data_IF_295483625022
#
_entry.id   IF_295483625022
#
_cell.length_a   1.000
_cell.length_b   1.000
_cell.length_c   1.000
_cell.angle_alpha   90.00
_cell.angle_beta   90.00
_cell.angle_gamma   90.00
#
_symmetry.space_group_name_H-M   'P 1'
#
loop_
_entity.id
_entity.type
_entity.pdbx_description
1 polymer ?
#
# COMPACT_ATOMS: atom_id res chain seq x y z
N UNK A 1 20.74 17.19 1.35
CA UNK A 1 20.82 18.83 0.73
C UNK A 1 20.58 18.70 -0.86
N UNK A 2 20.33 19.68 -1.09
CA UNK A 2 20.00 20.06 -3.06
C UNK A 2 21.57 19.37 -3.64
N UNK A 3 21.07 18.49 -4.75
CA UNK A 3 21.96 18.18 -4.92
C UNK A 3 23.54 16.56 -4.58
N UNK A 4 22.97 15.95 -3.69
CA UNK A 4 23.30 15.26 -3.01
C UNK A 4 22.70 13.48 -3.75
N UNK A 5 23.67 12.66 -4.03
CA UNK A 5 23.56 11.74 -4.36
C UNK A 5 23.31 10.45 -3.91
N UNK A 6 21.74 10.06 -4.12
CA UNK A 6 21.49 8.74 -3.13
C UNK A 6 21.87 7.23 -3.85
N UNK A 7 22.39 6.74 -3.79
CA UNK A 7 22.73 5.16 -4.55
C UNK A 7 21.19 4.22 -3.34
N UNK A 8 20.88 3.30 -3.41
CA UNK A 8 19.81 2.40 -3.85
C UNK A 8 19.80 1.13 -4.13
N UNK A 9 20.58 0.18 -3.57
CA UNK A 9 20.57 -0.93 -3.46
C UNK A 9 19.64 -1.80 -3.16
N UNK A 10 19.12 -2.52 -3.88
CA UNK A 10 18.02 -3.78 -3.94
C UNK A 10 19.09 -5.35 -4.13
N UNK A 11 18.69 -5.87 -3.61
CA UNK A 11 19.18 -7.45 -4.19
C UNK A 11 18.59 -8.60 -2.91
N UNK A 12 18.46 -9.49 -3.83
CA UNK A 12 17.50 -10.57 -3.57
C UNK A 12 17.53 -11.72 -4.69
N UNK A 13 17.00 -13.03 -4.11
CA UNK A 13 16.70 -14.17 -4.93
C UNK A 13 15.03 -14.05 -5.32
N UNK A 14 14.55 -14.56 -6.69
CA UNK A 14 13.15 -14.60 -6.60
C UNK A 14 12.88 -15.66 -7.30
N UNK A 15 12.04 -16.62 -7.44
CA UNK A 15 11.57 -17.75 -7.30
C UNK A 15 9.71 -17.57 -8.56
N UNK A 16 9.86 -17.82 -9.63
CA UNK A 16 9.34 -17.91 -10.54
C UNK A 16 8.38 -19.02 -10.44
N UNK A 17 6.81 -19.09 -10.70
CA UNK A 17 6.01 -20.37 -10.25
C UNK A 17 4.78 -20.51 -11.42
N UNK A 18 4.86 -21.56 -12.05
CA UNK A 18 4.10 -21.50 -13.25
C UNK A 18 2.32 -21.75 -12.59
N UNK A 19 2.43 -21.70 -11.83
CA UNK A 19 1.06 -21.26 -11.07
C UNK A 19 1.63 -20.74 -9.97
N UNK A 20 0.32 -19.87 -9.50
CA UNK A 20 -0.01 -18.99 -8.46
C UNK A 20 -0.03 -19.79 -7.15
N UNK A 21 1.00 -19.31 -6.06
CA UNK A 21 1.21 -19.98 -5.03
C UNK A 21 -0.14 -19.97 -4.20
N UNK A 22 -0.12 -18.40 -4.26
CA UNK A 22 -1.91 -18.04 -3.37
C UNK A 22 -2.85 -16.83 -4.43
N UNK A 23 -3.94 -17.75 -4.48
CA UNK A 23 -5.01 -16.22 -5.25
C UNK A 23 -4.75 -15.22 -3.81
N UNK A 24 -4.89 -13.93 -4.64
CA UNK A 24 -5.31 -13.17 -3.60
C UNK A 24 -5.97 -12.30 -4.05
N UNK A 25 -7.64 -11.95 -3.94
CA UNK A 25 -8.36 -11.30 -4.73
C UNK A 25 -8.42 -10.39 -4.74
N UNK A 26 -8.11 -8.96 -5.87
CA UNK A 26 -8.10 -7.94 -5.88
C UNK A 26 -9.60 -7.15 -5.20
N UNK A 27 -9.83 -5.90 -4.51
CA UNK A 27 -10.72 -5.62 -4.23
C UNK A 27 -11.24 -5.07 -5.62
N UNK A 28 -12.36 -4.61 -4.97
CA UNK A 28 -13.38 -4.53 -5.87
C UNK A 28 -13.41 -3.24 -6.94
N UNK A 29 -12.94 -1.93 -5.78
CA UNK A 29 -11.84 -1.20 -6.15
C UNK A 29 -11.16 -0.94 -7.04
N UNK A 30 -9.79 -2.08 -7.00
CA UNK A 30 -8.63 -2.21 -7.52
C UNK A 30 -9.14 -2.68 -9.14
N UNK A 31 -9.93 -3.42 -9.44
CA UNK A 31 -10.68 -4.10 -10.66
C UNK A 31 -10.90 -2.43 -11.43
N UNK A 32 -11.58 -2.04 -11.10
CA UNK A 32 -12.71 -0.67 -11.04
C UNK A 32 -11.80 0.17 -11.52
N UNK A 33 -10.64 0.55 -10.98
CA UNK A 33 -9.61 1.26 -11.53
C UNK A 33 -8.43 1.53 -12.65
N UNK A 34 -8.80 -0.30 -13.02
CA UNK A 34 -7.71 -1.51 -13.88
C UNK A 34 -8.70 -1.06 -14.95
N UNK A 35 -10.13 -0.44 -15.28
CA UNK A 35 -10.93 0.02 -16.28
C UNK A 35 -10.62 1.05 -16.95
N UNK A 36 -10.09 2.04 -16.00
CA UNK A 36 -9.97 3.32 -16.37
C UNK A 36 -9.03 4.04 -17.68
N UNK A 37 -9.34 4.71 -18.45
CA UNK A 37 -8.47 5.40 -19.55
C UNK A 37 -7.10 6.47 -18.86
N UNK A 38 -6.06 5.87 -19.46
CA UNK A 38 -4.91 7.23 -18.96
C UNK A 38 -4.15 7.60 -20.39
N UNK A 39 -3.19 8.44 -19.87
CA UNK A 39 -2.33 8.92 -21.07
C UNK A 39 -1.94 7.77 -22.06
N UNK A 40 -1.46 6.55 -21.76
CA UNK A 40 -0.92 5.89 -22.77
C UNK A 40 -1.97 4.63 -22.93
N UNK A 41 -2.83 4.35 -22.40
CA UNK A 41 -4.16 3.42 -22.63
C UNK A 41 -5.63 4.17 -22.49
N UNK A 42 -5.37 4.29 -23.86
CA UNK A 42 -6.70 5.34 -24.33
C UNK A 42 -8.04 4.67 -24.58
N UNK A 43 -8.62 3.65 -23.71
CA UNK A 43 -9.43 2.88 -23.71
C UNK A 43 -10.77 3.55 -24.22
N UNK A 44 -11.00 5.19 -23.74
CA UNK A 44 -12.28 5.95 -24.51
C UNK A 44 -12.17 6.08 -25.55
N UNK A 45 -10.83 6.22 -26.29
CA UNK A 45 -10.59 6.52 -27.68
C UNK A 45 -11.68 5.61 -28.67
N UNK A 46 -12.49 6.65 -29.90
CA UNK A 46 -13.46 5.81 -30.14
C UNK A 46 -13.33 4.66 -31.10
N UNK A 47 -12.28 4.39 -32.00
CA UNK A 47 -11.64 3.42 -32.51
C UNK A 47 -11.14 2.58 -31.82
N UNK A 48 -10.39 2.33 -30.43
CA UNK A 48 -10.19 1.77 -29.81
C UNK A 48 -11.22 0.56 -29.30
N UNK A 49 -12.03 1.65 -29.30
CA UNK A 49 -13.65 0.88 -28.72
C UNK A 49 -14.37 0.14 -29.55
N UNK A 50 -14.19 0.38 -30.68
CA UNK A 50 -14.89 -0.13 -32.04
C UNK A 50 -14.21 -1.47 -31.99
N UNK A 51 -12.88 -1.48 -32.28
CA UNK A 51 -12.03 -2.70 -32.38
C UNK A 51 -11.94 -3.52 -31.70
N UNK A 52 -11.94 -3.03 -29.82
CA UNK A 52 -12.49 -3.83 -28.47
C UNK A 52 -14.01 -4.71 -28.76
N UNK A 53 -14.67 -3.52 -29.18
CA UNK A 53 -15.87 -4.62 -29.46
C UNK A 53 -15.58 -5.69 -30.62
N UNK A 54 -15.51 -5.20 -31.80
CA UNK A 54 -15.33 -6.24 -32.85
C UNK A 54 -14.68 -7.11 -32.31
N UNK A 55 -13.26 -7.43 -31.87
CA UNK A 55 -12.46 -8.34 -31.21
C UNK A 55 -12.83 -9.28 -30.34
N UNK A 56 -13.94 -8.82 -28.84
CA UNK A 56 -14.64 -9.25 -27.86
C UNK A 56 -13.91 -10.44 -26.88
N UNK A 57 -12.58 -10.61 -27.29
CA UNK A 57 -11.93 -11.86 -26.15
C UNK A 57 -10.78 -11.19 -26.01
N UNK A 58 -10.28 -11.41 -24.82
CA UNK A 58 -8.19 -11.19 -24.81
C UNK A 58 -7.50 -12.15 -25.88
N UNK A 59 -8.31 -13.31 -26.08
CA UNK A 59 -7.50 -14.13 -27.40
C UNK A 59 -7.45 -13.20 -28.35
N UNK A 60 -8.69 -12.91 -29.03
CA UNK A 60 -8.60 -12.07 -30.21
C UNK A 60 -7.93 -10.82 -30.22
N UNK A 61 -7.53 -10.22 -29.23
CA UNK A 61 -6.71 -8.99 -28.92
C UNK A 61 -5.37 -9.33 -29.29
N UNK A 62 -4.93 -10.22 -28.86
CA UNK A 62 -3.69 -10.69 -28.58
C UNK A 62 -3.54 -11.30 -29.98
N UNK A 63 -3.83 -11.81 -30.33
CA UNK A 63 -4.17 -12.42 -31.85
C UNK A 63 -3.64 -11.12 -32.72
N UNK A 64 -4.95 -10.32 -32.40
CA UNK A 64 -4.76 -9.15 -33.64
C UNK A 64 -3.48 -7.96 -33.21
N UNK A 65 -2.97 -8.09 -32.36
CA UNK A 65 -1.80 -7.37 -31.86
C UNK A 65 -0.40 -8.01 -32.64
N UNK A 66 -0.39 -9.29 -32.39
CA UNK A 66 1.01 -9.92 -32.47
C UNK A 66 0.70 -10.21 -34.37
N UNK A 67 -0.46 -9.77 -34.90
CA UNK A 67 0.01 -10.11 -36.54
C UNK A 67 -0.20 -8.75 -36.81
N UNK A 68 -0.69 -7.52 -36.12
CA UNK A 68 -0.53 -6.51 -36.87
C UNK A 68 0.48 -5.40 -36.77
N UNK A 69 1.04 -5.50 -35.03
CA UNK A 69 2.44 -4.38 -34.64
C UNK A 69 3.42 -5.42 -35.07
N UNK A 70 4.62 -4.37 -35.75
CA UNK A 70 6.09 -5.00 -36.30
C UNK A 70 6.78 -4.44 -35.09
N UNK A 71 7.68 -4.77 -34.94
CA UNK A 71 8.46 -4.70 -33.52
C UNK A 71 9.67 -3.75 -34.25
N UNK A 72 9.48 -2.13 -33.81
CA UNK A 72 10.80 -1.63 -34.52
C UNK A 72 11.99 -1.57 -33.92
N UNK A 73 12.74 -2.34 -33.67
CA UNK A 73 14.26 -2.64 -33.16
C UNK A 73 15.55 -1.30 -33.19
N UNK A 74 14.88 -0.49 -33.75
CA UNK A 74 15.93 0.87 -34.37
C UNK A 74 15.27 2.36 -33.05
N UNK A 75 13.82 2.03 -32.58
CA UNK A 75 13.27 2.58 -31.19
C UNK A 75 13.99 2.47 -29.90
N UNK A 76 14.18 1.13 -29.49
CA UNK A 76 15.06 0.37 -28.45
C UNK A 76 16.84 1.51 -28.31
N UNK A 77 16.02 2.37 -27.68
CA UNK A 77 17.22 3.24 -27.25
C UNK A 77 16.69 3.92 -25.75
N UNK A 78 18.13 4.20 -25.14
CA UNK A 78 18.23 4.69 -23.13
C UNK A 78 16.66 5.61 -23.04
N UNK A 79 16.48 6.40 -23.55
CA UNK A 79 15.36 7.30 -23.47
C UNK A 79 14.47 7.64 -24.67
N UNK A 80 13.84 6.09 -24.76
CA UNK A 80 13.09 6.11 -25.57
C UNK A 80 11.31 6.76 -25.37
N UNK A 81 10.88 7.65 -26.42
CA UNK A 81 9.78 7.77 -25.99
C UNK A 81 8.51 6.96 -25.61
N UNK A 82 7.63 6.97 -24.86
CA UNK A 82 6.28 5.66 -25.12
C UNK A 82 5.58 6.36 -25.82
N UNK A 83 4.50 6.25 -26.63
CA UNK A 83 3.81 6.55 -27.56
C UNK A 83 2.18 6.40 -27.57
N UNK A 84 2.14 5.16 -26.52
CA UNK A 84 0.82 4.71 -26.21
C UNK A 84 -0.10 3.72 -27.10
N UNK A 85 -1.49 3.08 -27.11
CA UNK A 85 -2.21 2.79 -27.92
C UNK A 85 -2.83 2.90 -28.83
N UNK A 86 -3.19 4.73 -28.96
CA UNK A 86 -3.71 5.40 -30.55
C UNK A 86 -2.67 5.73 -31.05
N UNK A 87 -1.41 5.46 -31.05
CA UNK A 87 0.47 5.56 -31.41
C UNK A 87 0.00 4.06 -32.43
N UNK A 88 0.28 3.25 -31.29
CA UNK A 88 0.33 1.62 -31.79
C UNK A 88 -0.78 1.40 -33.11
N UNK A 89 -1.83 1.86 -32.77
CA UNK A 89 -3.22 1.35 -33.50
C UNK A 89 -2.59 2.05 -34.97
N UNK A 90 -2.55 3.44 -35.09
CA UNK A 90 -2.32 3.97 -36.34
C UNK A 90 -0.80 4.12 -37.14
N UNK A 91 0.31 3.54 -36.28
CA UNK A 91 1.56 3.32 -36.89
C UNK A 91 1.96 1.74 -36.29
N UNK A 92 1.25 0.68 -36.93
CA UNK A 92 1.46 -0.41 -36.39
C UNK A 92 3.16 -0.62 -36.72
N UNK A 93 4.00 -0.51 -37.38
CA UNK A 93 4.82 -0.35 -37.71
C UNK A 93 6.06 0.29 -36.85
N UNK A 94 6.09 1.00 -35.76
CA UNK A 94 6.80 2.18 -35.03
C UNK A 94 6.52 1.42 -33.54
N UNK A 95 6.12 0.10 -33.46
CA UNK A 95 6.14 -0.31 -32.23
C UNK A 95 7.22 -1.05 -31.25
N UNK A 96 7.72 -0.54 -30.19
CA UNK A 96 8.36 -1.91 -29.12
C UNK A 96 7.02 -2.68 -28.20
N UNK A 97 8.22 -2.98 -27.18
CA UNK A 97 7.11 -4.16 -25.86
C UNK A 97 6.06 -2.85 -25.11
N UNK A 98 6.63 -1.81 -25.41
CA UNK A 98 5.29 -0.86 -24.50
C UNK A 98 4.31 -0.27 -25.49
N UNK A 99 4.27 -0.30 -26.53
CA UNK A 99 3.14 0.05 -27.60
C UNK A 99 1.79 -1.20 -27.65
N UNK A 100 2.85 -2.95 -27.88
CA UNK A 100 1.85 -4.18 -27.93
C UNK A 100 1.57 -3.70 -26.51
N UNK A 101 2.04 -3.77 -25.42
CA UNK A 101 1.27 -4.03 -23.78
C UNK A 101 0.32 -2.82 -23.85
N UNK A 102 0.95 -1.67 -24.47
CA UNK A 102 -0.53 -0.36 -24.70
C UNK A 102 -1.57 -0.77 -24.98
N UNK A 103 -1.56 -0.87 -26.01
CA UNK A 103 -2.49 -1.43 -27.26
C UNK A 103 -3.21 -2.46 -26.52
N UNK A 104 -2.83 -3.98 -25.91
CA UNK A 104 -3.62 -4.58 -25.55
C UNK A 104 -4.37 -4.40 -24.27
N UNK A 105 -4.03 -3.27 -23.47
CA UNK A 105 -4.72 -2.63 -22.24
C UNK A 105 -5.50 -1.87 -22.39
N UNK A 106 -5.51 -0.84 -23.27
CA UNK A 106 -6.41 -0.45 -23.72
C UNK A 106 -7.66 -1.01 -24.53
N UNK A 107 -7.48 -1.67 -25.33
CA UNK A 107 -8.50 -2.68 -26.12
C UNK A 107 -8.83 -3.63 -24.62
N UNK A 108 -8.55 -3.98 -24.06
CA UNK A 108 -9.26 -5.07 -22.54
C UNK A 108 -10.21 -3.82 -22.09
N UNK A 109 -9.45 -2.85 -21.57
CA UNK A 109 -10.17 -1.99 -20.81
C UNK A 109 -11.54 -1.35 -21.77
N UNK A 110 -11.53 -1.02 -22.65
CA UNK A 110 -12.40 -0.41 -23.86
C UNK A 110 -13.62 -1.22 -23.78
N UNK A 111 -13.04 -3.07 -23.71
CA UNK A 111 -14.17 -4.13 -23.73
C UNK A 111 -14.34 -4.66 -22.10
N UNK A 112 -14.52 -3.68 -21.21
CA UNK A 112 -14.88 -3.94 -19.68
C UNK A 112 -14.09 -4.93 -19.05
N UNK A 113 -12.69 -5.37 -19.57
CA UNK A 113 -11.97 -5.98 -18.88
C UNK A 113 -10.39 -5.44 -18.32
N UNK A 114 -10.64 -5.89 -16.97
CA UNK A 114 -9.92 -5.06 -15.98
C UNK A 114 -8.30 -5.57 -16.57
N UNK A 115 -7.17 -4.17 -17.23
CA UNK A 115 -6.04 -5.29 -17.94
C UNK A 115 -4.53 -3.96 -17.40
N UNK A 116 -3.73 -4.47 -16.88
CA UNK A 116 -2.57 -3.54 -16.21
C UNK A 116 -1.48 -4.19 -17.41
N UNK A 117 -0.16 -3.32 -17.03
CA UNK A 117 1.42 -3.62 -17.67
C UNK A 117 2.04 -3.89 -16.58
N UNK A 118 2.58 -5.06 -16.69
CA UNK A 118 3.85 -5.11 -15.60
C UNK A 118 4.97 -4.57 -16.66
N UNK A 119 6.27 -4.14 -15.63
CA UNK A 119 7.68 -3.59 -16.19
C UNK A 119 8.41 -4.20 -15.58
N UNK A 120 9.09 -4.94 -16.19
CA UNK A 120 10.28 -5.60 -15.36
C UNK A 120 11.12 -6.88 -16.02
N UNK A 121 12.16 -7.54 -16.19
CA UNK A 121 12.75 -8.63 -16.70
C UNK A 121 12.33 -9.44 -17.16
N UNK A 122 13.00 -9.53 -18.69
CA UNK A 122 12.54 -10.91 -19.43
C UNK A 122 13.57 -11.59 -19.91
N UNK A 123 14.02 -12.78 -19.64
CA UNK A 123 15.57 -13.33 -19.97
C UNK A 123 14.87 -14.39 -21.02
N UNK A 124 15.70 -14.38 -22.47
CA UNK A 124 16.02 -14.65 -23.27
C UNK A 124 17.34 -14.97 -23.67
N UNK A 125 17.63 -16.20 -23.98
CA UNK A 125 18.99 -16.81 -25.05
C UNK A 125 19.09 -16.52 -26.11
N UNK A 126 17.81 -16.34 -27.26
CA UNK A 126 17.75 -16.08 -28.37
C UNK A 126 17.61 -14.04 -28.42
N UNK A 127 19.09 -13.60 -29.20
CA UNK A 127 18.85 -12.38 -29.57
C UNK A 127 17.32 -11.39 -30.29
N UNK A 128 16.75 -12.45 -30.97
CA UNK A 128 15.70 -12.18 -31.60
C UNK A 128 14.18 -12.16 -31.52
N UNK A 129 14.49 -12.34 -29.72
CA UNK A 129 13.11 -12.51 -28.99
C UNK A 129 13.36 -11.09 -28.35
N UNK A 130 15.23 -11.08 -27.54
CA UNK A 130 15.26 -9.91 -26.54
C UNK A 130 16.33 -9.33 -27.52
N UNK A 131 15.96 -8.22 -28.30
CA UNK A 131 16.98 -7.55 -28.46
C UNK A 131 18.02 -7.00 -27.55
N UNK A 132 18.98 -7.20 -27.77
CA UNK A 132 19.87 -7.33 -26.45
C UNK A 132 20.92 -5.48 -26.51
N UNK A 133 20.35 -4.67 -25.76
CA UNK A 133 21.39 -3.67 -25.76
C UNK A 133 22.48 -4.35 -24.51
N UNK A 134 23.97 -4.34 -24.72
CA UNK A 134 24.57 -4.78 -23.76
C UNK A 134 25.11 -3.63 -22.53
N UNK A 135 24.71 -2.65 -23.44
CA UNK A 135 25.60 -1.03 -22.61
C UNK A 135 24.37 -0.36 -21.82
N UNK A 136 22.90 -0.85 -21.82
CA UNK A 136 22.14 -0.24 -20.83
C UNK A 136 21.03 -1.31 -20.49
N UNK A 137 19.86 -1.20 -19.45
CA UNK A 137 19.12 -2.47 -18.98
C UNK A 137 17.86 -2.23 -19.92
N UNK A 138 18.13 -3.51 -20.64
CA UNK A 138 16.72 -3.54 -21.02
C UNK A 138 15.98 -4.33 -20.32
N UNK A 139 15.04 -3.21 -20.08
CA UNK A 139 13.31 -3.74 -19.58
C UNK A 139 12.30 -4.03 -20.32
N UNK A 140 11.88 -4.79 -20.19
CA UNK A 140 10.06 -5.37 -20.80
C UNK A 140 9.02 -5.19 -19.98
N UNK A 141 7.82 -4.91 -20.97
CA UNK A 141 7.04 -4.47 -20.65
C UNK A 141 5.94 -5.71 -21.42
N UNK A 142 5.16 -6.31 -20.81
CA UNK A 142 4.42 -7.16 -21.28
C UNK A 142 2.71 -6.55 -19.86
N UNK A 143 1.71 -7.09 -20.83
CA UNK A 143 0.36 -6.99 -19.94
C UNK A 143 -0.31 -7.99 -19.25
N UNK A 144 -1.52 -7.96 -18.33
CA UNK A 144 -1.85 -9.06 -17.53
C UNK A 144 -3.80 -8.22 -17.41
N UNK A 145 -4.36 -9.23 -17.64
CA UNK A 145 -5.73 -9.21 -18.13
C UNK A 145 -6.33 -9.66 -16.44
N UNK A 146 -7.36 -9.31 -15.97
CA UNK A 146 -8.28 -10.57 -15.17
C UNK A 146 -9.35 -10.93 -15.34
N UNK A 147 -8.87 -12.55 -15.15
CA UNK A 147 -9.53 -13.39 -15.87
C UNK A 147 -10.65 -13.81 -14.40
N UNK A 148 -12.30 -13.48 -15.03
CA UNK A 148 -13.38 -13.47 -13.99
C UNK A 148 -13.29 -15.13 -13.39
N UNK A 149 -13.10 -15.66 -14.32
CA UNK A 149 -13.72 -17.24 -14.04
C UNK A 149 -12.86 -18.22 -13.09
N UNK A 150 -11.01 -17.75 -13.28
CA UNK A 150 -10.63 -18.24 -12.54
C UNK A 150 -9.66 -17.78 -11.45
N UNK A 151 -10.84 -15.75 -11.53
CA UNK A 151 -10.06 -15.09 -10.24
C UNK A 151 -8.96 -15.37 -10.19
N UNK A 152 -8.25 -14.48 -11.44
CA UNK A 152 -6.77 -14.53 -11.40
C UNK A 152 -6.39 -13.01 -12.40
N UNK A 153 -5.27 -12.85 -12.46
CA UNK A 153 -4.46 -12.38 -13.32
C UNK A 153 -3.98 -13.03 -14.48
N UNK A 154 -4.19 -12.68 -16.10
CA UNK A 154 -3.30 -13.91 -16.65
C UNK A 154 -2.18 -12.93 -17.39
N UNK A 155 -1.09 -13.14 -17.02
CA UNK A 155 0.03 -12.34 -18.04
C UNK A 155 -0.04 -13.26 -19.41
N UNK A 156 0.01 -12.48 -20.14
CA UNK A 156 0.66 -12.62 -21.87
C UNK A 156 1.98 -11.92 -22.02
N UNK A 157 2.41 -12.16 -23.26
CA UNK A 157 3.54 -11.20 -23.91
C UNK A 157 2.86 -11.08 -25.51
N UNK A 158 2.46 -10.29 -25.67
CA UNK A 158 1.98 -10.19 -27.22
C UNK A 158 3.42 -9.69 -27.95
N UNK A 159 4.40 -8.66 -27.53
CA UNK A 159 5.72 -8.69 -27.92
C UNK A 159 6.34 -9.96 -28.76
N UNK A 160 6.68 -11.01 -27.41
CA UNK A 160 7.40 -11.89 -27.66
C UNK A 160 6.66 -12.99 -28.52
N UNK A 161 5.43 -13.23 -28.58
CA UNK A 161 4.30 -13.44 -29.46
C UNK A 161 4.41 -13.10 -30.72
N UNK A 162 4.83 -11.87 -31.26
CA UNK A 162 4.74 -11.52 -32.37
C UNK A 162 6.18 -11.64 -33.19
N UNK A 163 7.28 -11.56 -32.18
CA UNK A 163 8.76 -11.44 -32.55
C UNK A 163 9.14 -13.08 -32.60
N UNK A 164 9.06 -14.12 -32.05
CA UNK A 164 9.50 -15.00 -31.97
C UNK A 164 8.22 -16.37 -32.59
N UNK A 165 7.21 -15.64 -32.98
CA UNK A 165 5.71 -16.50 -33.49
C UNK A 165 5.46 -17.64 -32.25
N UNK A 166 5.94 -17.59 -31.28
CA UNK A 166 5.32 -18.76 -29.81
C UNK A 166 4.31 -18.51 -29.24
N UNK A 167 3.17 -19.44 -28.70
CA UNK A 167 1.96 -18.93 -28.15
C UNK A 167 2.52 -18.52 -26.63
N UNK A 168 2.56 -17.16 -26.60
CA UNK A 168 2.67 -16.70 -25.13
C UNK A 168 1.21 -15.94 -24.85
N UNK A 169 0.50 -16.31 -25.26
CA UNK A 169 -0.77 -15.84 -24.79
C UNK A 169 -1.25 -17.19 -23.52
N UNK A 170 -1.09 -18.19 -24.09
CA UNK A 170 -1.31 -19.81 -23.07
C UNK A 170 -0.68 -20.25 -22.30
N UNK A 171 0.45 -19.90 -22.78
CA UNK A 171 2.09 -20.84 -22.59
C UNK A 171 3.13 -19.82 -21.86
N UNK A 172 2.73 -17.90 -20.91
CA UNK A 172 4.26 -17.59 -20.76
C UNK A 172 4.92 -18.11 -19.84
N UNK A 173 6.11 -17.96 -20.50
CA UNK A 173 7.10 -18.83 -19.39
C UNK A 173 7.62 -18.40 -18.25
N UNK A 174 8.29 -18.56 -17.45
CA UNK A 174 9.06 -18.57 -16.30
C UNK A 174 10.24 -17.56 -16.09
N UNK A 175 10.34 -16.95 -17.46
CA UNK A 175 11.10 -16.48 -17.64
C UNK A 175 11.33 -14.79 -17.03
N UNK A 176 10.21 -14.29 -17.38
CA UNK A 176 9.36 -12.66 -17.11
C UNK A 176 9.67 -12.96 -15.35
N UNK A 177 9.96 -11.89 -15.42
CA UNK A 177 10.33 -11.44 -13.82
C UNK A 177 9.84 -9.87 -12.92
N UNK A 178 8.29 -9.69 -13.16
CA UNK A 178 8.11 -8.27 -12.72
C UNK A 178 8.64 -7.42 -11.55
N UNK A 179 9.16 -6.31 -12.01
CA UNK A 179 9.73 -5.25 -10.98
C UNK A 179 8.47 -4.33 -9.98
N UNK A 180 7.51 -3.97 -11.43
CA UNK A 180 6.14 -3.16 -10.75
C UNK A 180 5.39 -3.33 -11.60
N UNK A 181 4.35 -3.26 -11.02
CA UNK A 181 2.77 -3.26 -11.33
C UNK A 181 2.45 -1.96 -12.02
N UNK A 182 2.07 -1.50 -13.16
CA UNK A 182 1.07 -0.29 -13.10
C UNK A 182 -0.26 -0.43 -13.95
N UNK A 183 -1.09 -0.09 -12.99
CA UNK A 183 -2.34 -0.54 -13.17
C UNK A 183 -3.92 0.80 -13.10
N UNK A 184 -3.31 1.86 -12.07
CA UNK A 184 -4.30 2.93 -11.52
C UNK A 184 -3.53 3.92 -12.52
N UNK A 185 -2.15 4.06 -12.66
CA UNK A 185 -1.11 5.04 -13.09
C UNK A 185 -0.35 3.82 -14.25
N UNK A 186 -0.24 5.30 -15.44
CA UNK A 186 0.33 4.11 -16.55
C UNK A 186 2.02 4.39 -16.36
N UNK A 187 2.56 4.72 -14.87
CA UNK A 187 3.48 5.78 -15.38
C UNK A 187 4.55 5.63 -13.88
N UNK A 188 4.07 5.44 -12.94
CA UNK A 188 4.28 5.32 -10.96
C UNK A 188 3.89 3.74 -10.67
N UNK A 189 4.76 3.23 -9.57
CA UNK A 189 5.82 3.27 -9.45
C UNK A 189 7.06 3.16 -10.76
N UNK A 190 8.22 4.02 -10.49
CA UNK A 190 9.16 3.69 -12.00
C UNK A 190 9.56 2.53 -11.16
N UNK A 191 9.91 1.48 -12.71
CA UNK A 191 10.57 1.18 -12.57
C UNK A 191 12.26 0.76 -12.28
N UNK A 192 12.76 -0.24 -11.51
CA UNK A 192 14.06 -0.20 -11.44
C UNK A 192 14.84 -0.37 -13.19
N UNK A 193 16.24 0.71 -12.96
CA UNK A 193 16.86 0.47 -14.24
C UNK A 193 16.13 1.64 -15.51
N UNK A 194 14.79 1.92 -15.44
CA UNK A 194 13.83 2.85 -15.74
C UNK A 194 15.15 4.67 -16.27
N UNK A 195 15.20 4.98 -14.94
CA UNK A 195 15.62 5.79 -15.03
C UNK A 195 17.17 6.74 -15.47
N UNK A 196 17.45 7.01 -16.38
CA UNK A 196 18.56 7.25 -16.99
C UNK A 196 19.19 8.64 -16.76
N UNK A 197 20.28 8.71 -16.38
CA UNK A 197 21.13 10.14 -16.70
C UNK A 197 21.92 10.01 -17.69
N UNK A 198 21.91 11.09 -18.28
CA UNK A 198 22.90 11.57 -19.35
C UNK A 198 23.35 11.01 -20.69
N UNK A 199 24.26 11.01 -21.51
CA UNK A 199 24.06 10.61 -22.78
C UNK A 199 24.86 8.98 -23.03
N UNK A 200 25.36 8.52 -21.93
CA UNK A 200 26.08 7.60 -21.72
C UNK A 200 25.81 6.37 -20.14
N UNK A 201 23.92 6.09 -20.24
CA UNK A 201 23.73 5.55 -19.46
C UNK A 201 24.11 4.15 -19.04
N UNK A 202 24.67 3.58 -17.84
CA UNK A 202 24.97 2.49 -16.97
C UNK A 202 24.31 1.66 -16.61
N UNK A 203 24.59 0.47 -16.84
CA UNK A 203 23.75 -0.72 -16.52
C UNK A 203 23.40 -0.52 -15.16
N UNK A 204 22.08 -0.71 -14.53
CA UNK A 204 22.01 -0.61 -13.16
C UNK A 204 20.78 -2.06 -12.61
N UNK A 205 20.50 -2.89 -13.44
CA UNK A 205 19.93 -4.22 -13.22
C UNK A 205 20.51 -5.11 -13.78
N UNK A 206 21.02 -6.10 -12.65
CA UNK A 206 22.07 -7.32 -12.71
C UNK A 206 20.78 -8.48 -12.53
N UNK A 207 20.79 -9.31 -13.66
CA UNK A 207 20.00 -10.78 -13.43
C UNK A 207 20.72 -11.80 -13.60
N UNK A 208 20.45 -12.72 -12.98
CA UNK A 208 21.06 -14.04 -13.05
C UNK A 208 20.50 -15.39 -12.56
N UNK A 209 20.72 -16.61 -13.59
CA UNK A 209 20.21 -17.72 -13.12
C UNK A 209 20.56 -18.30 -11.93
N UNK A 210 19.18 -18.82 -10.90
CA UNK A 210 20.31 -18.88 -9.64
C UNK A 210 19.65 -20.82 -9.19
N UNK A 211 20.84 -21.21 -8.97
CA UNK A 211 20.55 -22.73 -8.62
C UNK A 211 20.23 -23.57 -7.28
N UNK A 212 19.13 -22.66 -6.32
CA UNK A 212 19.08 -22.92 -5.28
C UNK A 212 17.71 -21.95 -4.98
N UNK A 213 16.55 -22.32 -3.95
CA UNK A 213 15.35 -21.85 -3.79
C UNK A 213 15.80 -21.16 -2.55
N UNK A 214 15.55 -19.58 -2.41
CA UNK A 214 15.40 -19.13 -1.10
C UNK A 214 14.95 -20.02 -0.04
N UNK A 215 15.45 -19.98 1.29
CA UNK A 215 14.66 -20.29 2.20
C UNK A 215 13.56 -19.02 2.91
N UNK A 216 12.38 -19.42 2.89
CA UNK A 216 11.04 -18.89 3.38
C UNK A 216 11.75 -18.32 4.83
N UNK A 217 12.06 -16.92 4.99
CA UNK A 217 12.29 -16.50 6.41
C UNK A 217 11.18 -15.62 6.77
N UNK A 218 10.17 -15.58 7.25
CA UNK A 218 9.52 -14.92 7.91
C UNK A 218 9.23 -14.39 9.50
N UNK A 219 9.34 -13.21 9.42
CA UNK A 219 9.45 -12.74 11.17
C UNK A 219 8.37 -11.85 11.39
N UNK A 220 7.45 -12.24 12.10
CA UNK A 220 6.52 -10.84 12.55
C UNK A 220 7.09 -10.25 13.81
N UNK A 221 7.22 -9.09 14.09
CA UNK A 221 7.11 -8.70 15.22
C UNK A 221 6.33 -7.32 15.25
N UNK A 222 5.64 -7.52 16.57
CA UNK A 222 4.81 -6.42 17.29
C UNK A 222 5.42 -5.68 18.09
N UNK A 223 5.17 -4.16 17.57
CA UNK A 223 5.40 -2.74 18.41
C UNK A 223 4.52 -1.97 18.95
N UNK A 224 4.25 -1.81 20.26
CA UNK A 224 3.75 -0.81 20.69
C UNK A 224 4.33 0.28 21.35
N UNK A 225 3.43 1.49 20.97
CA UNK A 225 4.03 2.98 21.35
C UNK A 225 2.74 3.88 21.93
N UNK A 226 2.56 4.23 22.66
CA UNK A 226 1.97 5.36 23.28
C UNK A 226 1.88 6.71 23.57
N UNK A 227 1.11 7.15 22.50
CA UNK A 227 1.58 8.45 22.21
C UNK A 227 1.05 9.42 23.42
N UNK A 228 1.87 10.55 23.72
CA UNK A 228 2.14 11.77 24.62
C UNK A 228 0.57 12.35 24.23
N UNK A 229 -0.44 11.62 24.69
CA UNK A 229 -1.78 12.81 25.07
C UNK A 229 -2.16 12.15 26.53
N UNK A 230 -2.52 13.33 26.41
CA UNK A 230 -3.20 13.78 27.80
C UNK A 230 -4.61 12.72 28.00
N UNK A 231 -5.38 11.90 28.61
CA UNK A 231 -6.28 10.94 28.57
C UNK A 231 -6.85 10.27 29.67
N UNK A 232 -8.07 10.60 30.38
CA UNK A 232 -8.71 10.59 31.65
C UNK A 232 -9.22 9.22 31.78
N UNK A 233 -10.08 8.49 30.94
CA UNK A 233 -11.06 7.10 30.91
C UNK A 233 -9.88 6.11 30.08
N UNK A 234 -9.34 6.42 29.52
CA UNK A 234 -9.00 5.60 28.26
C UNK A 234 -7.20 5.87 28.39
N UNK A 235 -7.07 4.74 27.52
CA UNK A 235 -5.15 4.94 27.18
C UNK A 235 -5.06 4.16 25.85
N UNK A 236 -4.66 5.46 24.77
CA UNK A 236 -4.56 4.98 23.27
C UNK A 236 -3.12 4.26 23.18
N UNK A 237 -3.07 2.88 22.63
CA UNK A 237 -1.87 2.48 22.04
C UNK A 237 -1.96 2.20 20.70
N UNK A 238 -1.25 2.55 19.96
CA UNK A 238 -0.49 2.68 18.77
C UNK A 238 0.05 0.86 18.30
N UNK A 239 -0.45 0.02 18.13
CA UNK A 239 0.56 -0.99 17.41
C UNK A 239 0.50 -0.99 16.24
N UNK A 240 1.91 -1.78 15.93
CA UNK A 240 2.40 -2.02 14.56
C UNK A 240 2.55 -3.56 14.08
N UNK A 241 2.34 -3.52 13.22
CA UNK A 241 2.70 -5.02 12.79
C UNK A 241 3.81 -5.15 11.83
N UNK A 242 4.66 -5.69 12.00
CA UNK A 242 5.97 -5.39 11.12
C UNK A 242 6.12 -6.94 10.40
N UNK A 243 6.51 -7.09 9.42
CA UNK A 243 7.26 -8.51 8.58
C UNK A 243 8.40 -8.05 8.52
N UNK A 244 9.58 -8.09 9.73
CA UNK A 244 11.16 -8.27 9.17
C UNK A 244 11.56 -8.91 8.41
N UNK A 245 11.06 -10.19 8.13
CA UNK A 245 11.52 -11.37 7.30
C UNK A 245 12.26 -10.92 5.89
N UNK A 246 12.73 -11.94 5.10
CA UNK A 246 12.97 -11.48 3.68
C UNK A 246 12.08 -12.61 2.81
N UNK A 247 10.97 -12.78 3.37
CA UNK A 247 9.67 -13.36 2.73
C UNK A 247 8.73 -12.89 3.09
N UNK A 248 7.32 -12.61 2.17
CA UNK A 248 5.98 -12.49 1.98
C UNK A 248 5.47 -13.52 3.50
N UNK A 249 4.39 -13.00 4.24
CA UNK A 249 3.90 -13.99 4.96
C UNK A 249 2.07 -13.52 4.75
N UNK A 250 1.60 -14.95 4.51
CA UNK A 250 0.34 -15.11 3.96
C UNK A 250 -0.67 -15.41 5.21
N UNK A 251 -2.15 -14.55 5.06
CA UNK A 251 -3.26 -15.27 5.78
C UNK A 251 -2.97 -14.54 7.09
N UNK A 252 -2.55 -13.25 7.04
CA UNK A 252 -2.03 -13.02 8.73
C UNK A 252 -3.57 -12.73 9.29
N UNK A 253 -4.08 -13.06 10.25
CA UNK A 253 -4.85 -12.98 10.76
C UNK A 253 -4.74 -12.14 12.53
N UNK A 254 -4.97 -10.35 12.22
CA UNK A 254 -4.68 -10.11 13.69
C UNK A 254 -5.60 -10.01 15.07
N UNK A 255 -5.37 -10.53 15.72
CA UNK A 255 -6.32 -9.94 16.74
C UNK A 255 -5.80 -9.26 18.37
N UNK A 256 -6.44 -8.73 18.62
CA UNK A 256 -6.89 -7.91 20.16
C UNK A 256 -7.98 -8.10 20.96
N UNK A 257 -7.32 -8.83 22.23
CA UNK A 257 -7.78 -9.43 23.15
C UNK A 257 -7.88 -8.13 24.20
N UNK A 258 -9.05 -8.09 25.11
CA UNK A 258 -9.32 -7.76 26.68
C UNK A 258 -9.41 -8.95 26.97
N UNK A 259 -8.32 -9.33 28.23
CA UNK A 259 -8.79 -10.24 28.97
C UNK A 259 -8.74 -11.84 27.80
N UNK A 260 -9.77 -11.98 28.31
CA UNK A 260 -10.46 -13.38 26.88
C UNK A 260 -11.27 -13.16 25.87
N UNK A 261 -11.54 -12.07 25.79
CA UNK A 261 -12.27 -11.20 24.89
C UNK A 261 -11.43 -10.87 23.64
N UNK A 262 -11.82 -11.32 22.49
CA UNK A 262 -11.58 -10.74 21.11
C UNK A 262 -12.42 -9.19 21.13
N UNK A 263 -11.87 -7.99 21.32
CA UNK A 263 -12.12 -7.17 20.79
C UNK A 263 -11.89 -6.41 19.34
N UNK A 264 -11.14 -6.92 18.89
CA UNK A 264 -10.68 -6.79 17.93
C UNK A 264 -10.04 -8.24 16.47
N UNK A 265 -10.48 -8.18 15.25
CA UNK A 265 -9.98 -8.90 14.59
C UNK A 265 -9.91 -8.77 13.04
N UNK A 266 -8.89 -8.75 12.58
CA UNK A 266 -8.54 -8.34 10.75
C UNK A 266 -7.59 -9.02 10.21
N UNK A 267 -8.10 -9.18 8.94
CA UNK A 267 -7.39 -10.63 8.34
C UNK A 267 -6.64 -9.50 6.91
N UNK A 268 -5.49 -9.80 6.73
CA UNK A 268 -4.21 -9.63 5.66
C UNK A 268 -4.02 -10.58 4.93
N UNK A 269 -4.48 -10.88 3.56
CA UNK A 269 -4.04 -11.58 2.92
C UNK A 269 -2.94 -11.65 2.46
N UNK A 270 -1.50 -10.69 2.53
CA UNK A 270 -0.24 -10.65 2.07
C UNK A 270 0.50 -9.75 3.33
N UNK A 271 1.06 -9.73 3.92
CA UNK A 271 2.06 -9.11 4.14
C UNK A 271 3.65 -8.86 3.91
N UNK A 272 3.95 -8.38 2.88
CA UNK A 272 5.28 -8.09 2.10
C UNK A 272 6.65 -7.81 3.17
N UNK A 273 7.85 -8.42 2.89
CA UNK A 273 8.77 -7.83 3.37
C UNK A 273 9.18 -6.61 3.72
N UNK A 274 9.63 -6.65 4.87
CA UNK A 274 9.45 -5.16 6.10
C UNK A 274 8.38 -4.42 5.46
N UNK A 275 7.31 -4.68 4.75
CA UNK A 275 5.85 -3.97 5.25
C UNK A 275 5.27 -4.08 6.68
N UNK A 276 4.62 -2.80 6.76
CA UNK A 276 3.98 -2.81 8.25
C UNK A 276 2.98 -2.40 8.31
N UNK A 277 1.79 -2.77 9.44
CA UNK A 277 0.55 -2.37 9.49
C UNK A 277 0.16 -1.88 10.50
N UNK A 278 -0.41 -0.25 10.52
CA UNK A 278 -0.18 0.44 12.37
C UNK A 278 -1.93 0.60 11.95
N UNK A 279 -2.11 0.09 13.41
CA UNK A 279 -3.62 -0.05 14.22
C UNK A 279 -3.43 1.14 15.61
N UNK A 280 -4.52 1.63 15.89
CA UNK A 280 -4.87 2.05 17.27
C UNK A 280 -5.95 1.67 17.92
N UNK A 281 -5.28 1.57 19.12
CA UNK A 281 -6.28 0.30 20.33
C UNK A 281 -7.10 1.43 21.23
N UNK A 282 -7.91 1.17 21.87
CA UNK A 282 -8.02 2.40 22.91
C UNK A 282 -8.51 1.45 24.19
N UNK A 283 -7.75 1.50 24.99
CA UNK A 283 -7.85 1.14 25.96
C UNK A 283 -9.00 1.50 27.32
N UNK A 284 -9.98 0.83 27.84
CA UNK A 284 -11.19 1.55 28.75
C UNK A 284 -10.23 1.12 30.01
N UNK A 285 -10.43 2.56 30.93
CA UNK A 285 -9.79 2.35 31.93
C UNK A 285 -11.48 2.95 33.33
N UNK A 286 -11.72 3.86 32.57
CA UNK A 286 -12.80 4.61 32.85
C UNK A 286 -12.42 4.74 34.37
N UNK A 287 -13.26 5.33 35.81
CA UNK A 287 -12.83 6.43 37.18
C UNK A 287 -12.21 5.02 37.93
N UNK A 288 -10.83 6.12 37.80
CA UNK A 288 -10.06 5.17 39.04
C UNK A 288 -9.46 3.64 38.17
N UNK A 289 -9.64 3.10 37.19
CA UNK A 289 -9.15 2.64 36.73
C UNK A 289 -10.50 0.62 37.09
N UNK A 290 -12.11 1.26 37.16
CA UNK A 290 -13.01 0.46 37.14
C UNK A 290 -13.20 -0.52 36.20
N UNK A 291 -12.65 0.36 34.72
CA UNK A 291 -12.98 -0.85 33.33
C UNK A 291 -11.99 -1.05 32.71
N UNK A 292 -10.97 -1.17 33.35
CA UNK A 292 -9.24 -1.58 33.17
C UNK A 292 -9.21 -3.26 32.99
N UNK A 293 -9.04 -3.65 31.44
CA UNK A 293 -8.66 -4.76 31.42
C UNK A 293 -7.39 -5.17 32.25
N UNK A 294 -7.68 -6.73 33.03
CA UNK A 294 -6.46 -7.39 33.72
C UNK A 294 -4.79 -7.41 32.35
N UNK A 295 -5.30 -7.86 31.47
CA UNK A 295 -4.25 -8.50 30.09
C UNK A 295 -5.17 -7.74 29.40
N UNK A 296 -4.06 -6.98 28.49
CA UNK A 296 -4.48 -6.52 26.38
C UNK A 296 -3.23 -7.72 26.06
N UNK A 297 -3.62 -8.08 25.23
CA UNK A 297 -3.06 -8.97 24.10
C UNK A 297 -3.15 -8.66 23.00
N UNK A 298 -2.09 -8.71 22.11
CA UNK A 298 -1.93 -8.68 20.51
C UNK A 298 -1.28 -9.85 20.21
N UNK A 299 -2.21 -10.74 19.19
CA UNK A 299 -1.95 -11.82 18.17
C UNK A 299 -1.76 -11.53 16.91
N UNK A 300 -1.11 -12.01 15.89
CA UNK A 300 -0.70 -11.63 14.61
C UNK A 300 0.20 -12.76 14.30
N UNK A 301 -0.01 -13.81 12.99
CA UNK A 301 0.54 -15.07 12.76
C UNK A 301 0.63 -15.70 14.06
N UNK A 302 2.40 -15.81 14.22
CA UNK A 302 3.24 -16.77 14.99
C UNK A 302 3.61 -15.98 16.28
N UNK A 303 3.14 -14.73 16.50
CA UNK A 303 3.47 -13.63 17.11
C UNK A 303 2.62 -13.17 18.33
N UNK A 304 3.00 -12.85 19.64
CA UNK A 304 1.98 -12.41 20.20
C UNK A 304 3.11 -11.70 21.32
N UNK A 305 1.94 -10.53 21.82
CA UNK A 305 2.48 -9.32 22.44
C UNK A 305 1.52 -8.87 23.47
N UNK A 306 1.79 -8.63 24.67
CA UNK A 306 1.18 -8.22 26.12
C UNK A 306 1.58 -7.10 25.58
N UNK A 307 0.26 -5.80 26.21
CA UNK A 307 0.48 -4.73 26.30
C UNK A 307 -0.07 -3.81 27.37
N UNK A 308 1.14 -2.89 28.39
CA UNK A 308 0.47 -2.37 29.20
C UNK A 308 -0.63 -1.22 29.09
N UNK A 309 -1.38 -1.74 30.13
CA UNK A 309 -3.09 -0.71 30.04
C UNK A 309 -3.18 0.54 30.18
N UNK A 310 -1.05 0.94 30.56
CA UNK A 310 -1.08 2.35 31.63
C UNK A 310 -1.96 2.29 32.67
N UNK A 311 -2.17 1.95 33.62
CA UNK A 311 -3.60 2.10 34.56
C UNK A 311 -3.23 2.98 35.81
N UNK A 312 -1.58 2.89 35.85
CA UNK A 312 -1.86 3.60 36.85
C UNK A 312 -1.19 5.00 36.62
N UNK A 313 -0.75 5.46 36.02
CA UNK A 313 -0.60 6.37 35.30
C UNK A 313 -1.63 7.63 34.65
N UNK A 314 -3.05 7.17 34.10
CA UNK A 314 -4.20 7.48 34.06
C UNK A 314 -4.93 7.51 35.72
N UNK A 315 -4.56 6.66 36.37
CA UNK A 315 -5.43 6.77 37.94
C UNK A 315 -4.69 8.08 38.71
N UNK A 316 -3.42 7.84 38.09
CA UNK A 316 -2.72 9.52 39.15
C UNK A 316 -3.49 10.90 38.49
N UNK A 317 -3.49 10.60 36.90
CA UNK A 317 -4.05 11.82 36.31
C UNK A 317 -5.53 12.10 37.23
N UNK A 318 -6.45 11.35 37.48
CA UNK A 318 -7.19 11.57 37.34
C UNK A 318 -7.49 11.82 39.35
N UNK A 319 -6.25 11.55 40.00
CA UNK A 319 -6.43 11.97 41.67
C UNK A 319 -5.97 13.57 41.57
N UNK A 320 -4.77 13.83 41.01
CA UNK A 320 -4.33 15.04 40.62
C UNK A 320 -5.38 15.96 40.43
N UNK A 321 -6.48 15.96 39.33
CA UNK A 321 -7.39 16.78 38.63
C UNK A 321 -8.20 16.58 39.75
N UNK A 322 -9.14 15.45 40.87
CA UNK A 322 -9.84 15.13 41.67
C UNK A 322 -9.29 15.93 43.04
N UNK A 323 -8.58 15.99 43.06
CA UNK A 323 -7.44 16.74 44.19
C UNK A 323 -7.57 18.30 43.96
N UNK A 324 -7.62 18.68 42.61
CA UNK A 324 -7.59 20.21 41.81
C UNK A 324 -9.06 21.13 42.19
N UNK A 325 -9.91 20.03 41.77
CA UNK A 325 -11.47 20.04 41.70
C UNK A 325 -11.71 20.39 43.35
N UNK A 326 -11.72 19.83 43.96
CA UNK A 326 -11.63 19.69 45.83
C UNK A 326 -10.94 20.95 46.44
N UNK A 327 -9.82 21.56 45.83
CA UNK A 327 -8.61 22.54 46.52
C UNK A 327 -10.13 23.39 46.13
N UNK A 328 -9.99 23.49 45.02
CA UNK A 328 -10.89 24.61 44.46
C UNK A 328 -12.23 25.25 44.64
N UNK A 329 -12.90 23.83 45.01
CA UNK A 329 -14.75 23.98 46.12
C UNK A 329 -14.12 24.58 47.03
N UNK A 330 -12.82 24.12 47.88
CA UNK A 330 -13.09 24.53 49.25
C UNK A 330 -12.59 25.52 49.16
N UNK A 331 -11.50 26.57 48.36
CA UNK A 331 -11.21 27.77 48.34
C UNK A 331 -12.71 28.66 48.21
N UNK A 332 -13.20 28.14 47.06
CA UNK A 332 -14.67 28.98 47.12
C UNK A 332 -15.95 28.90 47.94
N UNK A 333 -16.04 27.86 48.70
CA UNK A 333 -16.50 28.02 50.06
C UNK A 333 -15.95 28.87 51.32
N UNK A 334 -14.88 29.09 51.13
CA UNK A 334 -14.16 29.63 52.38
C UNK A 334 -14.32 30.94 52.18
N UNK A 335 -14.06 31.33 50.87
CA UNK A 335 -14.41 32.80 50.16
C UNK A 335 -15.82 33.27 50.49
N UNK A 336 -16.60 32.02 49.93
CA UNK A 336 -18.34 32.78 50.13
C UNK A 336 -18.74 33.07 51.50
N UNK A 337 -18.59 32.24 52.87
CA UNK A 337 -18.27 32.01 53.88
C UNK A 337 -17.62 33.53 54.29
N UNK A 338 -16.69 34.21 54.13
CA UNK A 338 -15.65 35.16 54.11
C UNK A 338 -16.91 36.17 54.19
N UNK A 339 -17.30 36.47 53.19
CA UNK A 339 -18.14 37.55 52.74
C UNK A 339 -19.32 37.60 53.25
N UNK A 340 -19.78 36.00 53.78
CA UNK A 340 -21.33 36.21 54.15
C UNK A 340 -20.95 36.44 55.90
N UNK A 341 -20.10 36.85 56.55
CA UNK A 341 -19.12 37.09 57.68
C UNK A 341 -18.99 38.43 57.90
N UNK A 342 -18.24 38.61 56.42
CA UNK A 342 -18.05 40.45 56.51
C UNK A 342 -19.78 40.70 56.41
N UNK A 343 -20.39 40.77 55.47
CA UNK A 343 -22.11 41.19 55.40
C UNK A 343 -22.83 41.10 56.57
N UNK A 344 -22.58 40.10 57.43
CA UNK A 344 -23.50 40.27 58.83
C UNK A 344 -22.73 40.88 59.75
N UNK A 345 -21.19 41.09 59.98
CA UNK A 345 -20.70 41.97 60.54
C UNK A 345 -21.07 43.66 60.81
N UNK A 346 -21.15 43.76 58.88
CA UNK A 346 -21.67 45.29 58.42
C UNK A 346 -23.43 45.45 58.87
N UNK A 347 -24.27 44.63 58.93
CA UNK A 347 -25.22 44.47 59.30
C UNK A 347 -25.45 44.91 60.95
N UNK A 348 -24.58 44.33 62.01
CA UNK A 348 -24.87 44.44 63.27
C UNK A 348 -23.91 45.83 63.48
N UNK A 349 -22.95 46.02 63.18
CA UNK A 349 -22.41 47.65 63.13
C UNK A 349 -23.46 48.67 62.57
N UNK A 350 -24.51 48.48 61.79
CA UNK A 350 -25.15 49.64 61.02
C UNK A 350 -26.96 49.49 62.15
N UNK A 351 -27.45 48.53 62.60
CA UNK A 351 -27.98 48.39 63.83
C UNK A 351 -27.80 48.94 65.31
N UNK A 352 -26.30 48.37 65.55
CA UNK A 352 -25.37 49.53 66.75
C UNK A 352 -25.32 51.27 66.17
N UNK A 353 -25.04 51.33 65.31
CA UNK A 353 -24.60 52.66 64.97
C UNK A 353 -26.88 53.53 65.02
N UNK A 354 -27.12 52.71 64.02
CA UNK A 354 -28.92 53.25 64.62
C UNK A 354 -29.57 53.30 65.92
N UNK A 355 -28.85 52.62 66.76
CA UNK A 355 -29.10 52.29 67.93
C UNK A 355 -28.66 53.82 68.74
N UNK A 356 -27.22 54.30 68.61
CA UNK A 356 -26.58 55.28 69.15
C UNK A 356 -27.29 56.72 68.96
N UNK A 357 -27.85 56.82 67.76
CA UNK A 357 -27.90 57.80 66.93
C UNK A 357 -29.87 58.28 67.42
N UNK A 358 -30.16 57.33 68.18
CA UNK A 358 -31.58 57.47 68.72
C UNK A 358 -32.31 57.77 70.39
N UNK A 359 -30.64 57.62 70.87
CA UNK A 359 -30.45 57.73 72.26
C UNK A 359 -29.54 59.74 72.69
#
# INVERSE_FOLDING_TARGET
SPRQKLDVKVTGTVSVFAKPRKLISPSPSTLLSNLKPTKYWQSDDPEIRDLAKTLGTPQKMYDYITQTLTYNYDRVTPNVERLGAKSALNNPSNAICMEFTDLFVALARANGIPAREINGYAYSENPEIQPLSLVADVLHSWPEYWDKDTATWIPIDPTWGSTSGLDYFSKLDLRHFAFVIHGKNDSEPVSAGSYKLGTNPQKDVFVSLGTSQPKSQSDIDIRVSYPKKFELLKKTANVRIINKGLSAVYDITTQIFFDETSIYSEYFPVLPPYAFVDKQVEIPLGVLGSKAPLNVTVKAYRSEKALSSQKSQVIIYQILLLSFIFIGISVFASYKMQKGRSRFLERIYAKIKKTKDNT
#
